data_IF_366849375597
#
_entry.id   IF_366849375597
#
_cell.length_a   1.000
_cell.length_b   1.000
_cell.length_c   1.000
_cell.angle_alpha   90.00
_cell.angle_beta   90.00
_cell.angle_gamma   90.00
#
_symmetry.space_group_name_H-M   'P 1'
#
loop_
_entity.id
_entity.type
_entity.pdbx_description
1 polymer ?
#
# COMPACT_ATOMS: atom_id res chain seq x y z
N UNK A 1 7.52 -12.14 -26.67
CA UNK A 1 7.11 -11.37 -25.11
C UNK A 1 5.57 -12.16 -25.26
N UNK A 2 5.15 -12.92 -24.42
CA UNK A 2 3.93 -13.44 -24.27
C UNK A 2 3.29 -12.26 -23.13
N UNK A 3 2.01 -12.41 -23.73
CA UNK A 3 0.91 -11.06 -23.03
C UNK A 3 0.36 -11.73 -21.92
N UNK A 4 0.42 -11.09 -20.90
CA UNK A 4 0.01 -11.20 -19.39
C UNK A 4 -1.79 -11.54 -19.93
N UNK A 5 -1.96 -12.67 -18.99
CA UNK A 5 -4.07 -12.47 -19.15
C UNK A 5 -4.25 -11.24 -18.82
N UNK A 6 -5.41 -10.83 -19.38
CA UNK A 6 -6.40 -9.63 -19.06
C UNK A 6 -6.70 -9.28 -17.69
N UNK A 7 -7.01 -10.69 -17.29
CA UNK A 7 -7.25 -10.42 -15.51
C UNK A 7 -6.04 -10.85 -14.76
N UNK A 8 -5.03 -10.37 -15.35
CA UNK A 8 -3.99 -10.33 -14.58
C UNK A 8 -3.45 -8.99 -14.71
N UNK A 9 -3.64 -8.06 -15.64
CA UNK A 9 -3.31 -7.14 -15.82
C UNK A 9 -4.38 -5.96 -15.00
N UNK A 10 -5.49 -6.22 -15.37
CA UNK A 10 -6.76 -5.73 -14.52
C UNK A 10 -6.33 -5.59 -12.86
N UNK A 11 -5.89 -6.99 -12.32
CA UNK A 11 -5.66 -7.05 -11.19
C UNK A 11 -4.94 -6.17 -10.52
N UNK A 12 -3.65 -6.12 -11.22
CA UNK A 12 -2.05 -5.15 -10.95
C UNK A 12 -2.45 -3.73 -11.08
N UNK A 13 -3.64 -3.64 -12.22
CA UNK A 13 -3.95 -2.12 -11.90
C UNK A 13 -4.73 -1.86 -10.68
N UNK A 14 -5.88 -2.60 -10.01
CA UNK A 14 -6.31 -2.32 -8.63
C UNK A 14 -5.33 -2.36 -7.94
N UNK A 15 -4.60 -3.44 -7.59
CA UNK A 15 -3.62 -3.02 -6.45
C UNK A 15 -2.48 -1.63 -6.48
N UNK A 16 -2.22 -1.49 -7.71
CA UNK A 16 -1.30 0.05 -8.02
C UNK A 16 -1.93 1.14 -7.60
N UNK A 17 -3.60 1.03 -8.10
CA UNK A 17 -4.61 1.93 -7.72
C UNK A 17 -5.05 2.05 -6.48
N UNK A 18 -5.03 1.14 -5.48
CA UNK A 18 -5.09 0.63 -3.78
C UNK A 18 -3.91 1.11 -2.96
N UNK A 19 -2.56 0.99 -3.38
CA UNK A 19 -1.30 1.41 -2.83
C UNK A 19 -1.66 3.02 -3.44
N UNK A 20 -1.85 3.60 -4.27
CA UNK A 20 -1.70 4.83 -4.53
C UNK A 20 -2.04 5.69 -3.58
N UNK A 21 -3.60 5.70 -3.62
CA UNK A 21 -4.59 6.13 -2.69
C UNK A 21 -4.57 5.92 -1.57
N UNK A 22 -3.85 4.65 -0.86
CA UNK A 22 -2.84 4.80 0.55
C UNK A 22 -1.86 5.37 0.85
N UNK A 23 -0.39 5.42 -0.34
CA UNK A 23 0.19 6.62 -0.09
C UNK A 23 -0.05 7.76 -0.66
N UNK A 24 -0.84 8.15 -0.98
CA UNK A 24 -1.61 9.68 -0.57
C UNK A 24 -2.35 9.92 0.54
N UNK A 25 -2.94 8.91 1.09
CA UNK A 25 -3.08 9.92 2.28
C UNK A 25 -2.36 9.44 3.75
N UNK A 26 -1.55 8.33 3.73
CA UNK A 26 0.02 8.93 4.61
C UNK A 26 0.73 10.00 4.17
N UNK A 27 0.71 10.23 3.01
CA UNK A 27 1.38 11.63 2.82
C UNK A 27 0.80 13.04 3.48
N UNK A 28 -0.42 12.60 3.12
CA UNK A 28 -1.16 13.88 3.83
C UNK A 28 -1.25 14.08 5.38
N UNK A 29 -1.17 13.16 5.69
CA UNK A 29 -1.02 12.41 7.72
C UNK A 29 0.31 13.21 7.93
N UNK A 30 1.65 13.00 7.18
CA UNK A 30 2.97 12.99 6.91
C UNK A 30 2.96 14.88 7.28
N UNK A 31 2.00 15.41 6.14
CA UNK A 31 2.38 16.82 5.53
C UNK A 31 1.30 18.16 6.98
N UNK A 32 0.25 17.29 7.43
CA UNK A 32 -0.42 18.11 8.07
C UNK A 32 0.35 18.60 9.45
N UNK A 33 1.11 17.75 10.13
CA UNK A 33 1.62 17.95 11.37
C UNK A 33 2.84 18.75 11.24
N UNK A 34 3.90 18.30 10.03
CA UNK A 34 5.28 18.62 9.78
C UNK A 34 4.51 20.23 9.01
N UNK A 35 3.81 20.95 8.81
CA UNK A 35 3.58 22.16 8.26
C UNK A 35 3.78 22.13 5.95
N UNK A 36 4.03 20.69 5.98
CA UNK A 36 4.62 20.71 4.96
C UNK A 36 3.59 20.27 3.83
N UNK A 37 3.75 19.90 2.03
CA UNK A 37 3.22 19.71 1.05
C UNK A 37 3.02 17.96 0.86
N UNK A 38 1.78 17.71 0.76
CA UNK A 38 2.00 15.99 0.40
C UNK A 38 2.32 15.53 -0.59
N UNK A 39 2.28 16.23 -1.63
CA UNK A 39 2.66 15.77 -2.89
C UNK A 39 4.63 15.86 -2.89
N UNK A 40 4.99 16.58 -2.51
CA UNK A 40 6.55 16.54 -1.60
C UNK A 40 6.70 15.55 -1.73
N UNK A 41 6.01 14.79 -0.06
CA UNK A 41 6.16 13.54 0.41
C UNK A 41 5.64 12.32 -0.84
N UNK A 42 4.57 12.81 -1.33
CA UNK A 42 4.47 11.71 -2.24
C UNK A 42 5.54 11.25 -2.67
N UNK A 43 6.27 12.44 -3.94
CA UNK A 43 7.06 12.36 -4.72
C UNK A 43 8.56 11.58 -4.02
N UNK A 44 8.62 11.16 -2.80
CA UNK A 44 9.49 10.18 -2.06
C UNK A 44 9.32 8.78 -2.18
N UNK A 45 9.91 7.81 -2.56
CA UNK A 45 9.99 6.45 -2.61
C UNK A 45 10.11 5.91 -0.81
N UNK A 46 8.95 5.76 0.04
CA UNK A 46 8.65 5.32 1.24
C UNK A 46 8.34 6.25 2.65
N UNK A 47 8.57 7.50 1.91
CA UNK A 47 8.38 8.83 2.83
C UNK A 47 7.07 8.91 3.10
N UNK A 48 6.21 8.71 2.48
CA UNK A 48 4.40 8.99 3.04
C UNK A 48 4.56 7.60 4.31
N UNK A 49 5.14 6.64 4.89
CA UNK A 49 4.98 5.97 6.03
C UNK A 49 5.69 6.66 6.40
N UNK A 50 7.14 6.88 6.67
CA UNK A 50 7.91 7.44 7.32
C UNK A 50 7.45 8.71 8.25
N UNK A 51 6.77 10.07 7.32
CA UNK A 51 6.21 11.09 7.75
C UNK A 51 5.01 10.53 8.95
N UNK A 52 3.93 9.87 8.05
CA UNK A 52 3.03 9.77 8.58
C UNK A 52 3.59 9.17 10.07
N UNK A 53 4.08 8.62 10.53
CA UNK A 53 4.67 7.82 11.83
C UNK A 53 5.13 8.93 12.08
N UNK A 54 5.95 9.97 11.99
CA UNK A 54 6.80 10.69 12.98
C UNK A 54 5.76 11.96 12.85
N UNK A 55 4.68 12.09 11.86
CA UNK A 55 3.31 12.90 12.08
C UNK A 55 2.67 12.59 13.24
N UNK A 56 2.30 11.53 13.29
CA UNK A 56 0.94 10.86 14.26
C UNK A 56 1.92 10.73 16.14
N UNK A 57 3.13 11.39 16.14
CA UNK A 57 3.92 11.86 17.87
C UNK A 57 3.67 12.51 18.04
N UNK A 58 2.60 13.50 17.42
CA UNK A 58 2.07 14.97 17.54
C UNK A 58 0.73 15.37 18.19
N UNK A 59 -0.05 14.15 17.62
CA UNK A 59 -1.41 13.97 17.26
C UNK A 59 -1.61 13.23 19.42
N UNK A 60 -2.75 14.02 19.47
CA UNK A 60 -3.67 13.66 20.72
C UNK A 60 -3.85 12.20 21.35
N UNK A 61 -3.12 11.47 22.27
CA UNK A 61 -3.07 10.62 23.05
C UNK A 61 -4.09 9.25 22.40
N UNK A 62 -5.60 9.10 22.33
CA UNK A 62 -6.35 8.62 21.78
C UNK A 62 -6.36 8.59 20.26
N UNK A 63 -6.07 9.45 19.51
CA UNK A 63 -5.82 9.57 18.14
C UNK A 63 -4.61 8.87 17.85
N UNK A 64 -3.54 9.29 18.41
CA UNK A 64 -1.95 8.44 18.24
C UNK A 64 -2.12 6.82 18.44
N UNK A 65 -3.10 6.37 19.30
CA UNK A 65 -3.32 5.11 19.54
C UNK A 65 -3.93 4.57 18.58
N UNK A 66 -5.08 5.14 17.84
CA UNK A 66 -6.08 4.46 16.81
C UNK A 66 -5.19 4.67 15.34
N UNK A 67 -4.33 5.32 15.11
CA UNK A 67 -3.44 5.39 14.07
C UNK A 67 -1.81 4.21 13.99
N UNK A 68 -1.19 4.68 14.85
CA UNK A 68 0.24 3.47 14.78
C UNK A 68 -0.46 1.85 14.34
N UNK A 69 -1.24 1.11 15.10
CA UNK A 69 -1.58 0.04 13.97
C UNK A 69 -2.04 0.54 13.22
N UNK A 70 -2.67 0.84 12.20
CA UNK A 70 -3.52 0.88 10.66
C UNK A 70 -2.39 1.38 10.03
N UNK A 71 -1.19 2.21 9.88
CA UNK A 71 0.09 2.96 10.06
C UNK A 71 1.13 1.88 9.36
N UNK A 72 1.15 0.76 10.49
CA UNK A 72 2.14 -0.43 10.43
C UNK A 72 1.20 -1.70 9.57
N UNK A 73 -0.15 -1.84 9.59
CA UNK A 73 -0.76 -2.50 8.68
C UNK A 73 -0.43 -1.91 7.13
N UNK A 74 -0.30 -0.29 6.98
CA UNK A 74 -0.11 0.05 5.60
C UNK A 74 1.40 -0.03 5.25
N UNK A 75 2.44 0.03 6.24
CA UNK A 75 3.42 -0.06 5.76
C UNK A 75 3.81 -1.74 4.93
N UNK A 76 3.19 -2.89 5.95
CA UNK A 76 3.14 -4.37 5.68
C UNK A 76 2.84 -4.56 4.12
N UNK A 77 1.35 -4.20 3.96
CA UNK A 77 0.56 -4.03 2.76
C UNK A 77 1.38 -3.07 1.44
N UNK A 78 2.06 -1.88 1.81
CA UNK A 78 2.86 -1.37 0.59
C UNK A 78 4.20 -2.09 0.38
N UNK A 79 4.89 -2.92 1.14
CA UNK A 79 6.15 -3.75 1.23
C UNK A 79 5.17 -5.03 0.36
N UNK A 80 4.54 -5.83 0.67
CA UNK A 80 3.72 -6.47 0.01
C UNK A 80 3.64 -6.37 -1.61
N UNK A 81 3.04 -5.12 -1.78
CA UNK A 81 2.45 -4.61 -2.86
C UNK A 81 3.79 -4.28 -3.96
N UNK A 82 4.96 -3.72 -3.32
CA UNK A 82 5.84 -3.67 -3.96
C UNK A 82 6.72 -5.06 -4.34
N UNK A 83 6.81 -6.05 -3.28
CA UNK A 83 7.32 -7.56 -4.07
C UNK A 83 6.88 -8.02 -4.95
N UNK A 84 5.42 -7.88 -4.97
CA UNK A 84 4.51 -8.59 -5.80
C UNK A 84 4.68 -7.70 -6.94
N UNK A 85 5.00 -6.62 -7.16
CA UNK A 85 4.87 -5.65 -8.17
C UNK A 85 6.30 -5.95 -8.87
N UNK A 86 7.19 -5.86 -8.35
CA UNK A 86 8.54 -5.65 -8.89
C UNK A 86 9.06 -7.31 -9.08
N UNK A 87 8.40 -8.32 -8.46
CA UNK A 87 8.31 -10.18 -8.67
C UNK A 87 7.93 -10.34 -9.98
N UNK A 88 7.25 -9.31 -10.78
CA UNK A 88 6.43 -9.43 -12.15
C UNK A 88 7.06 -8.59 -13.56
N UNK A 89 8.28 -7.94 -13.13
CA UNK A 89 8.36 -7.18 -14.05
C UNK A 89 9.66 -7.81 -14.07
N UNK A 90 10.44 -9.26 -13.44
CA UNK A 90 11.64 -9.80 -13.98
C UNK A 90 11.13 -11.37 -14.69
N UNK A 91 11.11 -10.71 -16.36
CA UNK A 91 10.62 -11.73 -17.19
C UNK A 91 12.21 -12.55 -17.11
N UNK A 92 12.44 -13.76 -16.64
CA UNK A 92 13.58 -14.52 -17.58
C UNK A 92 11.92 -15.15 -18.21
N UNK A 93 12.08 -15.62 -19.71
CA UNK A 93 11.08 -16.16 -20.34
C UNK A 93 11.30 -17.62 -19.85
N UNK A 94 10.67 -18.48 -19.42
CA UNK A 94 10.66 -20.06 -19.58
C UNK A 94 10.35 -20.63 -20.87
N UNK A 95 11.22 -21.23 -21.84
CA UNK A 95 10.49 -21.82 -22.63
C UNK A 95 9.07 -22.57 -22.20
N UNK A 96 8.09 -22.70 -23.59
CA UNK A 96 7.04 -22.99 -23.63
C UNK A 96 6.99 -24.77 -22.75
N UNK A 97 6.24 -24.41 -21.88
CA UNK A 97 4.69 -25.51 -21.70
C UNK A 97 4.34 -24.94 -19.83
N UNK A 98 2.80 -24.98 -20.20
CA UNK A 98 2.10 -24.79 -19.03
C UNK A 98 1.86 -23.54 -18.34
N UNK A 99 0.84 -22.03 -18.43
CA UNK A 99 -0.25 -21.70 -17.81
C UNK A 99 0.81 -21.18 -16.09
N UNK A 100 1.45 -20.96 -15.85
CA UNK A 100 1.87 -20.91 -14.57
C UNK A 100 2.72 -19.78 -14.50
N UNK A 101 1.99 -18.65 -14.61
CA UNK A 101 2.80 -17.38 -13.85
C UNK A 101 4.07 -17.21 -12.96
N UNK A 102 4.81 -16.96 -12.60
CA UNK A 102 5.62 -17.10 -11.60
C UNK A 102 6.81 -15.97 -11.01
N UNK A 103 6.13 -15.10 -10.20
CA UNK A 103 6.75 -13.89 -9.18
C UNK A 103 8.46 -14.25 -8.90
N UNK A 104 9.39 -13.56 -9.50
CA UNK A 104 10.96 -13.59 -8.96
C UNK A 104 11.17 -12.85 -8.08
N UNK A 105 11.12 -13.31 -6.51
CA UNK A 105 11.60 -12.43 -5.47
C UNK A 105 13.18 -12.24 -6.02
N UNK A 106 13.60 -10.92 -6.35
CA UNK A 106 15.19 -10.47 -6.53
C UNK A 106 16.28 -10.68 -5.37
N UNK A 107 15.59 -10.81 -4.60
CA UNK A 107 16.63 -11.31 -3.08
C UNK A 107 16.91 -12.61 -2.98
N UNK A 108 15.94 -13.61 -3.21
CA UNK A 108 15.82 -14.98 -2.88
C UNK A 108 15.84 -15.91 -4.07
N UNK A 109 15.57 -14.96 -5.25
CA UNK A 109 15.26 -16.16 -5.99
C UNK A 109 14.20 -17.07 -6.40
N UNK A 110 13.10 -16.75 -5.41
CA UNK A 110 11.99 -17.65 -5.48
C UNK A 110 11.09 -17.08 -6.38
N UNK A 111 10.48 -18.24 -7.10
CA UNK A 111 9.72 -18.15 -7.83
C UNK A 111 7.86 -18.68 -7.79
N UNK A 112 7.25 -17.36 -7.48
CA UNK A 112 5.69 -17.74 -7.00
C UNK A 112 4.83 -17.80 -7.80
N UNK A 113 3.73 -18.17 -8.02
CA UNK A 113 2.42 -18.04 -8.68
C UNK A 113 1.96 -16.98 -8.36
N UNK A 114 1.38 -16.04 -9.67
CA UNK A 114 0.73 -14.80 -9.79
C UNK A 114 -0.76 -15.55 -9.86
N UNK A 115 -1.25 -15.25 -8.84
CA UNK A 115 -2.92 -15.96 -8.20
C UNK A 115 -3.54 -14.59 -8.23
N UNK A 116 -4.55 -14.78 -9.64
CA UNK A 116 -5.04 -12.39 -9.64
C UNK A 116 -6.26 -12.52 -8.31
N UNK A 117 -6.39 -13.75 -7.59
CA UNK A 117 -7.53 -13.58 -6.48
C UNK A 117 -6.78 -12.91 -5.32
N UNK A 118 -5.08 -13.23 -5.05
CA UNK A 118 -4.35 -12.79 -3.77
C UNK A 118 -3.95 -11.56 -4.31
N UNK A 119 -3.87 -10.94 -5.53
CA UNK A 119 -3.74 -9.15 -5.63
C UNK A 119 -4.98 -8.78 -5.45
N UNK A 120 -6.01 -9.33 -5.61
CA UNK A 120 -7.53 -8.49 -5.56
C UNK A 120 -8.07 -8.66 -4.10
N UNK A 121 -7.53 -9.20 -3.11
CA UNK A 121 -7.50 -9.65 -1.90
C UNK A 121 -6.89 -8.44 -1.48
N UNK A 122 -5.10 -8.58 -1.83
CA UNK A 122 -4.04 -7.51 -1.54
C UNK A 122 -4.74 -6.17 -1.59
N UNK A 123 -5.40 -5.83 -2.82
CA UNK A 123 -6.01 -4.60 -3.48
C UNK A 123 -7.10 -3.99 -1.98
N UNK A 124 -7.80 -4.83 -2.15
CA UNK A 124 -9.50 -4.71 -0.38
C UNK A 124 -9.01 -3.95 0.31
N UNK A 125 -7.06 -5.15 1.19
CA UNK A 125 -6.65 -5.11 1.90
C UNK A 125 -6.21 -3.20 2.22
N UNK A 126 -5.24 -3.04 1.32
CA UNK A 126 -5.21 -1.66 0.86
C UNK A 126 -6.42 -0.69 1.02
N UNK A 127 -7.12 -0.80 -0.05
CA UNK A 127 -8.19 0.26 0.16
C UNK A 127 -9.08 0.23 1.96
N UNK A 128 -9.46 -0.93 2.32
CA UNK A 128 -10.07 -1.07 3.86
C UNK A 128 -8.68 -0.20 5.10
N UNK A 129 -7.56 -0.09 4.26
CA UNK A 129 -6.56 0.57 5.62
C UNK A 129 -6.45 1.86 5.28
N UNK A 130 -6.85 2.10 4.32
CA UNK A 130 -6.92 3.55 3.66
C UNK A 130 -8.29 4.37 4.00
N UNK A 131 -9.72 3.44 3.96
CA UNK A 131 -10.71 4.02 4.88
C UNK A 131 -10.19 3.98 6.37
N UNK A 132 -10.11 3.02 6.91
CA UNK A 132 -9.64 3.06 8.32
C UNK A 132 -8.72 4.50 8.21
N UNK A 133 -7.55 4.70 7.96
CA UNK A 133 -6.83 6.14 8.34
C UNK A 133 -7.86 7.66 7.59
N UNK A 134 -9.02 7.49 6.57
CA UNK A 134 -10.03 8.35 6.21
C UNK A 134 -10.53 9.05 7.46
N UNK A 135 -11.05 7.57 8.20
CA UNK A 135 -12.54 7.92 9.56
C UNK A 135 -11.36 7.88 10.70
N UNK A 136 -9.96 7.92 11.01
CA UNK A 136 -9.26 8.80 11.98
C UNK A 136 -9.25 10.28 11.61
N UNK A 137 -8.53 10.36 10.57
CA UNK A 137 -8.30 11.89 10.30
C UNK A 137 -9.73 12.48 9.93
N UNK A 138 -10.87 12.62 10.06
CA UNK A 138 -11.42 13.18 9.61
C UNK A 138 -12.40 12.85 11.10
N UNK A 139 -12.51 11.94 12.12
CA UNK A 139 -12.70 12.18 13.60
C UNK A 139 -11.77 13.15 14.09
N UNK A 140 -10.78 13.16 13.69
CA UNK A 140 -9.56 14.29 14.49
C UNK A 140 -9.82 15.35 14.09
N UNK A 141 -10.03 15.79 12.75
CA UNK A 141 -10.54 17.14 12.39
C UNK A 141 -11.56 17.71 12.71
N UNK A 142 -13.13 16.95 13.17
CA UNK A 142 -13.92 17.18 13.29
C UNK A 142 -13.92 17.35 15.48
N UNK A 143 -12.94 17.16 15.95
CA UNK A 143 -12.69 16.93 17.46
C UNK A 143 -13.97 15.72 17.75
N UNK A 144 -14.47 14.32 16.92
CA UNK A 144 -14.79 13.10 17.34
C UNK A 144 -14.61 12.67 18.00
N UNK A 145 -14.85 11.37 18.48
CA UNK A 145 -14.65 10.26 19.31
C UNK A 145 -14.04 8.74 17.67
N UNK A 146 -12.75 8.55 18.52
CA UNK A 146 -11.72 7.85 17.88
C UNK A 146 -12.85 6.33 17.12
N UNK A 147 -12.98 6.10 15.64
CA UNK A 147 -14.09 5.31 15.39
C UNK A 147 -13.99 4.24 15.82
N UNK A 148 -15.23 3.01 16.03
CA UNK A 148 -14.29 1.36 16.76
C UNK A 148 -14.24 0.88 15.51
N UNK A 149 -13.41 0.41 16.11
CA UNK A 149 -12.56 -0.95 14.36
C UNK A 149 -13.06 -1.87 14.56
#
# INVERSE_FOLDING_TARGET
MTRLPDEVVAAVGRVTIAAGDLELILAWIGADQAGGNAFEVLARPGEPVRAARDSVEFAAPHYREAYQPIIEIAAKLLAKRHAVVSAMWVSEAPEESAQRWELLDEKTHIRQLVDPRALDELARQLLQTRNRLVEIVTAQLNNEPVPAS
#
